data_IF_087281989501
#
_entry.id   IF_087281989501
#
_cell.length_a   1.000
_cell.length_b   1.000
_cell.length_c   1.000
_cell.angle_alpha   90.00
_cell.angle_beta   90.00
_cell.angle_gamma   90.00
#
_symmetry.space_group_name_H-M   'P 1'
#
loop_
_entity.id
_entity.type
_entity.pdbx_description
1 polymer ?
#
# COMPACT_ATOMS: atom_id res chain seq x y z
N UNK A 1 22.65 -25.59 -10.16
CA UNK A 1 21.67 -25.41 -8.96
C UNK A 1 21.58 -23.70 -8.63
N UNK A 2 23.04 -23.08 -9.31
CA UNK A 2 22.92 -21.96 -8.88
C UNK A 2 22.16 -20.71 -9.63
N UNK A 3 21.87 -20.94 -11.14
CA UNK A 3 21.33 -19.95 -11.29
C UNK A 3 19.61 -19.18 -11.02
N UNK A 4 19.21 -20.73 -11.36
CA UNK A 4 17.54 -20.25 -10.55
C UNK A 4 17.01 -19.50 -9.58
N UNK A 5 18.08 -19.78 -8.85
CA UNK A 5 17.91 -18.75 -7.03
C UNK A 5 17.70 -17.47 -7.31
N UNK A 6 19.11 -17.01 -8.26
CA UNK A 6 19.20 -15.38 -8.73
C UNK A 6 17.82 -15.15 -8.86
N UNK A 7 17.54 -15.74 -10.29
CA UNK A 7 16.53 -15.43 -10.99
C UNK A 7 15.10 -15.29 -10.51
N UNK A 8 14.93 -15.73 -9.30
CA UNK A 8 13.94 -16.00 -8.40
C UNK A 8 13.83 -14.58 -7.41
N UNK A 9 15.19 -14.44 -6.82
CA UNK A 9 15.48 -13.29 -5.78
C UNK A 9 15.30 -11.72 -6.66
N UNK A 10 15.83 -12.32 -7.76
CA UNK A 10 15.02 -10.93 -8.80
C UNK A 10 13.75 -10.66 -9.00
N UNK A 11 13.00 -11.54 -9.36
CA UNK A 11 11.77 -11.67 -9.51
C UNK A 11 10.81 -11.22 -8.23
N UNK A 12 11.13 -11.53 -6.63
CA UNK A 12 10.63 -11.31 -6.21
C UNK A 12 11.01 -9.74 -5.44
N UNK A 13 12.46 -9.64 -6.21
CA UNK A 13 12.44 -7.39 -5.53
C UNK A 13 11.88 -6.84 -6.54
N UNK A 14 11.83 -6.85 -8.03
CA UNK A 14 11.18 -6.10 -8.67
C UNK A 14 9.85 -6.05 -8.62
N UNK A 15 9.04 -7.52 -8.06
CA UNK A 15 8.06 -7.44 -8.29
C UNK A 15 7.67 -6.64 -6.39
N UNK A 16 8.14 -6.91 -5.43
CA UNK A 16 8.09 -6.09 -4.55
C UNK A 16 8.32 -5.11 -4.11
N UNK A 17 9.10 -4.11 -4.85
CA UNK A 17 9.20 -3.07 -5.29
C UNK A 17 7.92 -2.20 -5.64
N UNK A 18 7.79 -2.85 -6.87
CA UNK A 18 6.26 -2.02 -7.93
C UNK A 18 5.29 -2.76 -6.93
N UNK A 19 5.16 -3.42 -6.21
CA UNK A 19 3.94 -3.18 -5.53
C UNK A 19 4.38 -2.27 -4.03
N UNK A 20 5.28 -2.07 -3.49
CA UNK A 20 5.49 -1.38 -2.64
C UNK A 20 5.36 0.44 -3.12
N UNK A 21 5.67 0.43 -4.31
CA UNK A 21 5.67 2.13 -4.65
C UNK A 21 4.52 2.25 -6.12
N UNK A 22 4.44 1.45 -6.70
CA UNK A 22 2.93 1.71 -7.73
C UNK A 22 3.94 2.44 -8.84
N UNK A 23 4.77 2.90 -8.58
CA UNK A 23 5.83 3.82 -9.71
C UNK A 23 6.84 3.98 -9.11
N UNK A 24 8.07 3.66 -9.60
CA UNK A 24 9.53 3.52 -8.82
C UNK A 24 10.12 3.92 -10.54
N UNK A 25 11.01 5.31 -9.41
CA UNK A 25 12.05 5.58 -10.12
C UNK A 25 13.36 4.70 -10.43
N UNK A 26 14.11 4.24 -11.66
CA UNK A 26 15.06 3.18 -12.05
C UNK A 26 16.08 3.71 -10.83
N UNK A 27 16.52 4.66 -10.49
CA UNK A 27 17.70 5.30 -9.32
C UNK A 27 17.16 4.72 -7.93
N UNK A 28 16.06 4.46 -7.46
CA UNK A 28 15.63 4.35 -6.35
C UNK A 28 15.57 2.87 -6.35
N UNK A 29 15.18 2.15 -6.97
CA UNK A 29 15.70 0.63 -7.29
C UNK A 29 17.05 0.17 -7.07
N UNK A 30 17.45 0.64 -7.81
CA UNK A 30 19.26 1.00 -7.60
C UNK A 30 19.78 1.08 -6.20
N UNK A 31 19.28 2.33 -5.72
CA UNK A 31 19.82 2.49 -4.05
C UNK A 31 19.20 1.38 -3.10
N UNK A 32 17.84 0.67 -3.12
CA UNK A 32 17.55 -0.38 -2.43
C UNK A 32 18.16 -1.97 -2.79
N UNK A 33 18.28 -1.78 -4.07
CA UNK A 33 18.91 -3.43 -4.16
C UNK A 33 20.49 -2.74 -3.66
N UNK A 34 21.25 -2.03 -3.92
CA UNK A 34 22.48 -1.96 -3.52
C UNK A 34 22.42 -2.33 -1.38
N UNK A 35 21.62 -1.26 -0.92
CA UNK A 35 21.31 -1.59 0.37
C UNK A 35 21.49 -3.17 0.80
N UNK A 36 20.48 -3.71 0.26
CA UNK A 36 20.11 -5.31 0.43
C UNK A 36 20.60 -6.51 -0.11
N UNK A 37 21.13 -6.04 -0.83
CA UNK A 37 22.42 -6.65 -1.58
C UNK A 37 23.72 -6.81 -1.79
N UNK A 38 23.53 -5.36 -1.59
CA UNK A 38 25.35 -5.11 -1.22
C UNK A 38 26.31 -5.05 -2.46
N UNK A 39 25.38 -5.11 -3.69
CA UNK A 39 25.94 -5.27 -4.99
C UNK A 39 25.42 -4.14 -5.53
N UNK A 40 25.76 -3.50 -7.23
CA UNK A 40 25.72 -2.57 -7.78
C UNK A 40 24.28 -2.81 -8.87
N UNK A 41 23.23 -2.30 -9.04
CA UNK A 41 22.78 -2.57 -10.05
C UNK A 41 22.43 -1.74 -11.36
N UNK A 42 22.87 -1.72 -12.39
CA UNK A 42 23.08 -0.69 -13.34
C UNK A 42 21.80 -0.43 -14.11
N UNK A 43 20.97 0.83 -14.26
CA UNK A 43 19.90 0.90 -15.57
C UNK A 43 19.98 -0.02 -16.51
N UNK A 44 20.88 -0.41 -16.76
CA UNK A 44 20.86 -1.12 -17.98
C UNK A 44 20.29 -2.93 -17.58
N UNK A 45 21.09 -3.24 -16.42
CA UNK A 45 20.40 -4.63 -15.92
C UNK A 45 19.40 -4.53 -15.44
N UNK A 46 18.78 -3.48 -14.98
CA UNK A 46 16.93 -3.29 -14.39
C UNK A 46 16.32 -3.68 -15.77
N UNK A 47 16.77 -2.75 -16.63
CA UNK A 47 15.59 -2.63 -18.38
C UNK A 47 15.84 -4.55 -18.87
N UNK A 48 16.69 -4.91 -18.67
CA UNK A 48 16.80 -6.34 -19.39
C UNK A 48 16.42 -7.24 -18.48
N UNK A 49 16.13 -6.92 -17.30
CA UNK A 49 15.54 -8.08 -15.96
C UNK A 49 14.19 -7.77 -16.41
N UNK A 50 13.86 -6.51 -16.03
CA UNK A 50 12.29 -6.04 -16.25
C UNK A 50 11.70 -6.89 -18.06
N UNK A 51 12.77 -7.01 -19.30
CA UNK A 51 12.24 -7.38 -20.41
C UNK A 51 12.15 -8.67 -20.41
N UNK A 52 13.10 -9.26 -19.61
CA UNK A 52 13.11 -10.69 -19.35
C UNK A 52 11.74 -11.33 -18.79
N UNK A 53 11.80 -10.82 -17.19
CA UNK A 53 10.97 -11.53 -16.27
C UNK A 53 9.15 -10.84 -16.40
N UNK A 54 8.89 -9.76 -16.72
CA UNK A 54 8.11 -8.97 -16.64
C UNK A 54 7.24 -8.38 -18.14
N UNK A 55 7.81 -9.09 -19.22
CA UNK A 55 7.72 -8.41 -20.45
C UNK A 55 6.29 -7.02 -20.85
N UNK A 56 5.14 -7.71 -20.22
CA UNK A 56 3.92 -6.66 -20.10
C UNK A 56 4.49 -5.39 -19.23
N UNK A 57 5.21 -5.09 -18.59
CA UNK A 57 6.06 -4.05 -18.17
C UNK A 57 6.95 -3.23 -18.72
N UNK A 58 7.52 -3.70 -19.96
CA UNK A 58 8.38 -2.90 -21.29
C UNK A 58 7.51 -1.40 -21.15
N UNK A 59 6.51 -1.77 -21.88
CA UNK A 59 5.49 -0.13 -22.35
C UNK A 59 5.71 0.63 -21.20
N UNK A 60 4.83 0.24 -19.58
CA UNK A 60 5.09 1.00 -18.93
C UNK A 60 6.45 1.78 -18.74
N UNK A 61 7.61 1.64 -19.15
CA UNK A 61 9.04 2.29 -18.69
C UNK A 61 8.49 3.44 -19.45
N UNK A 62 8.97 4.74 -18.55
CA UNK A 62 8.77 6.31 -19.15
C UNK A 62 9.89 6.43 -18.72
N UNK A 63 11.22 6.83 -19.45
CA UNK A 63 12.13 7.71 -18.87
C UNK A 63 12.76 7.17 -18.15
N UNK A 64 13.45 7.65 -16.68
CA UNK A 64 13.31 7.28 -15.50
C UNK A 64 13.07 6.39 -14.59
N UNK A 65 11.35 6.15 -14.79
CA UNK A 65 10.41 5.42 -14.37
C UNK A 65 10.06 3.96 -15.13
N UNK A 66 9.09 3.14 -13.91
CA UNK A 66 8.53 2.51 -13.92
C UNK A 66 7.41 2.34 -13.28
N UNK A 67 6.19 2.13 -14.14
CA UNK A 67 5.16 1.75 -13.38
C UNK A 67 4.57 0.74 -13.37
N UNK A 68 3.91 0.11 -12.59
CA UNK A 68 2.95 -1.33 -12.30
C UNK A 68 1.92 -1.17 -13.14
N UNK A 69 1.41 -2.43 -13.18
CA UNK A 69 0.78 -2.59 -14.02
C UNK A 69 -0.89 -2.23 -14.26
N UNK A 70 -1.05 -2.12 -13.21
CA UNK A 70 -2.43 -1.17 -12.88
C UNK A 70 -2.42 0.00 -13.28
N UNK A 71 -1.42 0.93 -13.55
CA UNK A 71 -1.00 2.63 -13.76
C UNK A 71 -0.99 2.19 -15.04
N UNK A 72 -0.62 0.79 -15.88
CA UNK A 72 -0.43 1.22 -17.82
C UNK A 72 -1.27 1.83 -18.73
N UNK A 73 -2.72 2.21 -18.43
CA UNK A 73 -2.97 3.03 -19.27
C UNK A 73 -3.34 4.81 -18.59
N UNK A 74 -2.56 5.24 -17.45
CA UNK A 74 -2.66 5.92 -16.65
C UNK A 74 -1.23 7.01 -17.87
N UNK A 75 -1.97 8.46 -18.69
CA UNK A 75 -0.68 9.05 -18.84
C UNK A 75 -0.51 10.07 -17.63
N UNK A 76 0.14 9.62 -16.27
CA UNK A 76 1.02 10.63 -15.46
C UNK A 76 2.23 11.18 -15.71
N UNK A 77 2.57 12.60 -15.86
CA UNK A 77 3.30 13.24 -15.82
C UNK A 77 4.46 13.01 -14.36
N UNK A 78 4.78 11.80 -14.35
CA UNK A 78 5.46 11.68 -13.06
C UNK A 78 6.76 12.39 -12.62
N UNK A 79 7.55 12.94 -13.38
CA UNK A 79 8.46 14.07 -13.17
C UNK A 79 8.19 15.11 -12.25
N UNK A 80 6.88 15.89 -13.26
CA UNK A 80 5.98 16.91 -12.77
C UNK A 80 5.59 16.58 -11.34
N UNK A 81 4.39 15.65 -11.07
CA UNK A 81 4.05 15.03 -9.96
C UNK A 81 4.95 14.59 -8.89
N UNK A 82 5.99 13.46 -8.95
CA UNK A 82 6.72 12.93 -8.19
C UNK A 82 8.06 13.40 -8.10
N UNK A 83 8.91 14.29 -8.44
CA UNK A 83 10.47 14.09 -8.33
C UNK A 83 10.97 14.48 -7.12
N UNK A 84 10.52 15.01 -6.41
CA UNK A 84 10.68 15.64 -4.73
C UNK A 84 10.10 14.72 -3.80
N UNK A 85 9.31 13.51 -4.44
CA UNK A 85 9.20 12.32 -3.62
C UNK A 85 10.18 11.36 -2.98
N UNK A 86 9.78 11.44 -1.25
CA UNK A 86 10.41 10.77 -0.52
C UNK A 86 9.92 9.47 -0.44
N UNK A 87 10.51 8.07 -0.91
CA UNK A 87 10.44 7.01 -0.97
C UNK A 87 10.63 6.15 0.58
N UNK A 88 10.05 5.45 1.21
CA UNK A 88 10.03 4.10 1.96
C UNK A 88 11.70 3.39 1.42
N UNK A 89 12.37 3.16 2.51
CA UNK A 89 13.83 2.23 2.26
C UNK A 89 13.85 1.12 3.09
N UNK A 90 13.46 -0.34 2.33
CA UNK A 90 12.96 -1.40 2.94
C UNK A 90 14.23 -1.69 3.40
N UNK A 91 14.18 -2.27 4.79
CA UNK A 91 15.24 -2.18 5.75
C UNK A 91 15.69 -3.71 5.62
N UNK A 92 15.36 -4.74 5.01
CA UNK A 92 15.75 -6.23 5.12
C UNK A 92 15.07 -6.60 3.56
N UNK A 93 15.32 -7.90 2.72
CA UNK A 93 14.73 -8.29 1.44
C UNK A 93 13.45 -9.33 1.63
N UNK A 94 13.33 -9.78 3.18
CA UNK A 94 12.25 -10.72 3.31
C UNK A 94 11.43 -9.42 3.88
N UNK A 95 11.51 -8.10 3.63
CA UNK A 95 10.47 -6.96 4.17
C UNK A 95 9.84 -6.07 2.54
N UNK A 96 10.65 -6.28 1.23
CA UNK A 96 10.52 -6.36 0.34
C UNK A 96 9.63 -7.72 -0.33
N UNK A 97 10.26 -8.77 0.06
CA UNK A 97 9.59 -10.45 -0.53
C UNK A 97 7.72 -10.32 0.14
N UNK A 98 8.35 -9.75 1.07
CA UNK A 98 6.37 -9.65 1.66
C UNK A 98 5.50 -9.02 1.04
N UNK A 99 6.02 -8.18 -0.17
CA UNK A 99 4.85 -7.77 -0.87
C UNK A 99 5.10 -8.14 -2.31
N UNK A 100 5.70 -9.58 -2.80
CA UNK A 100 5.53 -10.08 -3.82
C UNK A 100 4.09 -10.38 -3.80
N UNK A 101 2.89 -10.15 -3.09
CA UNK A 101 1.66 -9.75 -3.35
C UNK A 101 1.28 -8.71 -3.40
N UNK A 102 0.54 -8.23 -4.08
CA UNK A 102 0.21 -6.50 -3.91
C UNK A 102 -0.77 -6.41 -3.09
N UNK A 103 -1.54 -7.09 -2.63
CA UNK A 103 -2.69 -6.81 -1.53
C UNK A 103 -1.82 -7.03 0.01
N UNK A 104 -0.67 -7.20 0.43
CA UNK A 104 0.09 -7.61 1.54
C UNK A 104 0.03 -6.43 2.49
N UNK A 105 -0.60 -6.59 3.43
CA UNK A 105 -0.30 -5.80 4.96
C UNK A 105 0.53 -6.55 6.36
N UNK A 106 0.67 -5.46 6.95
CA UNK A 106 1.47 -6.37 7.95
C UNK A 106 0.46 -6.83 8.89
N UNK A 107 -0.19 -8.51 9.13
CA UNK A 107 -0.99 -9.14 10.29
C UNK A 107 -0.58 -8.01 11.34
N UNK A 108 -1.93 -7.91 12.35
CA UNK A 108 -2.12 -7.01 13.33
C UNK A 108 -3.44 -6.89 13.83
N UNK A 109 -3.80 -6.88 14.64
CA UNK A 109 -5.05 -6.25 15.50
C UNK A 109 -5.99 -6.04 14.97
N UNK A 110 -5.61 -5.03 13.90
CA UNK A 110 -6.72 -4.02 12.56
C UNK A 110 -6.93 -4.58 11.49
N UNK A 111 -5.59 -5.71 11.59
CA UNK A 111 -5.86 -6.38 9.83
C UNK A 111 -7.34 -7.61 10.39
N UNK A 112 -7.38 -8.16 11.40
CA UNK A 112 -7.64 -9.55 11.92
C UNK A 112 -9.39 -8.97 12.37
N UNK A 113 -9.29 -8.20 13.21
CA UNK A 113 -10.66 -6.92 13.32
C UNK A 113 -11.47 -6.58 12.27
N UNK A 114 -10.72 -6.25 11.21
CA UNK A 114 -11.14 -6.22 10.01
C UNK A 114 -11.91 -7.02 9.18
N UNK A 115 -10.52 -8.08 9.23
CA UNK A 115 -11.71 -9.50 8.72
C UNK A 115 -13.11 -10.08 9.19
N UNK A 116 -13.10 -10.09 10.45
CA UNK A 116 -14.09 -10.48 11.29
C UNK A 116 -15.05 -9.64 10.97
N UNK A 117 -14.77 -8.62 10.85
CA UNK A 117 -16.21 -7.26 10.73
C UNK A 117 -16.66 -7.77 8.87
N UNK A 118 -15.47 -7.44 8.19
CA UNK A 118 -15.98 -7.87 7.30
C UNK A 118 -17.25 -8.74 6.61
N UNK A 119 -16.57 -10.02 7.26
CA UNK A 119 -17.59 -11.28 7.14
C UNK A 119 -19.05 -11.60 7.79
N UNK A 120 -18.89 -10.46 9.31
CA UNK A 120 -20.30 -9.97 9.39
C UNK A 120 -21.24 -9.13 8.55
N UNK A 121 -20.56 -8.83 7.89
CA UNK A 121 -20.77 -7.64 6.85
C UNK A 121 -21.45 -8.08 5.45
N UNK A 122 -20.76 -9.15 4.60
CA UNK A 122 -20.94 -9.43 3.81
C UNK A 122 -22.01 -10.14 3.38
N UNK A 123 -22.98 -10.02 2.45
CA UNK A 123 -24.18 -10.48 2.27
C UNK A 123 -24.08 -11.77 1.33
N UNK A 124 -24.78 -13.08 2.04
CA UNK A 124 -25.01 -14.64 1.69
C UNK A 124 -24.98 -15.08 2.48
N UNK A 125 -25.82 -16.65 2.25
CA UNK A 125 -26.31 -17.36 3.32
C UNK A 125 -25.18 -18.26 3.66
N UNK A 126 -24.24 -18.74 2.65
CA UNK A 126 -22.77 -19.00 3.13
C UNK A 126 -21.59 -18.45 2.61
N UNK A 127 -20.71 -18.02 3.66
CA UNK A 127 -19.66 -16.74 3.22
C UNK A 127 -18.28 -17.83 3.50
N UNK A 128 -17.24 -18.46 2.00
CA UNK A 128 -16.11 -19.14 2.32
C UNK A 128 -14.89 -17.81 2.34
N UNK A 129 -14.63 -18.77 2.95
CA UNK A 129 -13.04 -18.02 3.89
C UNK A 129 -12.26 -17.14 2.32
N UNK A 130 -12.13 -17.70 1.47
CA UNK A 130 -12.03 -17.46 0.13
C UNK A 130 -12.56 -16.15 -0.66
N UNK A 131 -13.71 -16.29 0.21
CA UNK A 131 -14.34 -14.66 -0.49
C UNK A 131 -13.85 -13.62 -0.17
N UNK A 132 -14.10 -13.90 1.59
CA UNK A 132 -13.71 -13.12 2.33
C UNK A 132 -12.41 -12.40 2.21
N UNK A 133 -11.21 -13.34 1.97
CA UNK A 133 -10.21 -13.07 1.27
C UNK A 133 -10.02 -11.98 0.00
N UNK A 134 -10.13 -12.69 -0.82
CA UNK A 134 -10.47 -12.15 -1.81
C UNK A 134 -11.45 -10.33 -2.17
N UNK A 135 -12.28 -10.42 -1.30
CA UNK A 135 -12.46 -8.84 -0.82
C UNK A 135 -11.81 -8.18 -0.17
N UNK A 136 -11.39 -8.55 0.95
CA UNK A 136 -10.25 -7.81 1.78
C UNK A 136 -8.92 -7.47 1.03
N UNK A 137 -8.76 -8.14 -0.24
CA UNK A 137 -7.49 -8.28 -0.94
C UNK A 137 -8.00 -7.14 -1.93
N UNK A 138 -8.80 -6.98 -2.28
CA UNK A 138 -9.43 -5.87 -3.41
C UNK A 138 -9.38 -4.56 -2.48
N UNK A 139 -9.90 -4.55 -1.16
CA UNK A 139 -9.73 -3.47 -0.13
C UNK A 139 -8.40 -2.68 -0.16
N UNK A 140 -7.90 -3.88 -0.05
CA UNK A 140 -6.31 -3.03 0.69
C UNK A 140 -5.21 -2.76 -0.87
N UNK A 141 -5.78 -3.51 -2.01
CA UNK A 141 -5.00 -3.03 -3.32
C UNK A 141 -5.69 -1.45 -3.59
N UNK A 142 -6.88 -1.47 -3.40
CA UNK A 142 -7.93 0.07 -3.66
C UNK A 142 -7.45 0.93 -2.64
N UNK A 143 -6.80 0.29 -1.44
CA UNK A 143 -6.38 1.63 -0.17
C UNK A 143 -4.58 2.02 -1.13
N UNK A 144 -3.79 1.62 -1.95
CA UNK A 144 -2.55 1.63 -2.17
C UNK A 144 -2.77 2.47 -3.37
N UNK A 145 -3.93 2.62 -3.78
CA UNK A 145 -4.19 3.01 -5.47
C UNK A 145 -4.65 4.38 -5.26
N UNK A 146 -5.57 4.54 -4.30
CA UNK A 146 -6.01 5.80 -4.36
C UNK A 146 -5.60 7.21 -3.37
N UNK A 147 -5.80 7.82 -3.63
CA UNK A 147 -5.28 9.42 -3.17
C UNK A 147 -5.56 10.01 -2.03
N UNK A 148 -6.89 8.96 -1.45
CA UNK A 148 -7.64 9.34 -0.25
C UNK A 148 -8.18 8.27 0.44
N UNK A 149 -8.46 8.26 1.59
CA UNK A 149 -9.83 7.63 2.49
C UNK A 149 -11.12 7.61 1.73
N UNK A 150 -11.20 8.55 1.74
CA UNK A 150 -13.02 8.98 1.44
C UNK A 150 -13.13 8.43 -0.64
N UNK A 151 -11.89 8.59 -0.88
CA UNK A 151 -11.98 7.71 -2.68
C UNK A 151 -12.46 6.19 -2.50
N UNK A 152 -11.37 5.86 -1.36
CA UNK A 152 -11.30 4.95 -0.90
C UNK A 152 -12.92 3.79 -0.32
N UNK A 153 -13.19 4.58 0.21
CA UNK A 153 -14.43 4.42 0.79
C UNK A 153 -15.23 4.87 0.29
N UNK A 154 -15.46 5.24 -0.79
CA UNK A 154 -16.43 5.08 -2.55
C UNK A 154 -16.75 4.05 -2.53
N UNK A 155 -15.47 3.43 -3.07
CA UNK A 155 -14.96 2.04 -3.23
C UNK A 155 -15.78 1.10 -3.05
N UNK A 156 -15.86 0.89 -1.26
CA UNK A 156 -16.40 0.17 -0.37
C UNK A 156 -18.07 0.49 -0.50
N UNK A 157 -18.54 1.80 -0.27
CA UNK A 157 -20.26 1.62 -0.99
C UNK A 157 -20.84 1.11 -1.97
N UNK A 158 -19.67 1.23 -3.26
CA UNK A 158 -19.98 0.37 -4.01
C UNK A 158 -20.11 -1.14 -4.16
N UNK A 159 -19.19 -1.82 -3.52
CA UNK A 159 -19.41 -3.11 -3.32
C UNK A 159 -20.79 -3.59 -2.01
N UNK A 160 -21.12 -2.16 -1.51
CA UNK A 160 -22.51 -2.40 -1.31
C UNK A 160 -23.43 -2.05 -1.80
N UNK A 161 -23.83 -1.42 -2.92
CA UNK A 161 -24.23 -1.48 -4.19
C UNK A 161 -24.42 -2.89 -4.91
N UNK A 162 -23.25 -3.13 -4.85
CA UNK A 162 -23.18 -4.42 -6.07
C UNK A 162 -23.77 -5.46 -4.99
N UNK A 163 -24.39 -5.12 -3.74
CA UNK A 163 -24.96 -6.48 -2.65
C UNK A 163 -23.86 -7.41 -2.35
N UNK A 164 -22.57 -7.42 -2.22
CA UNK A 164 -21.31 -8.12 -1.90
C UNK A 164 -21.06 -7.57 -0.43
N UNK A 165 -21.51 -6.44 0.00
CA UNK A 165 -21.68 -6.33 1.53
C UNK A 165 -22.62 -5.48 1.53
N UNK A 166 -22.89 -5.39 3.46
CA UNK A 166 -24.38 -4.38 4.00
C UNK A 166 -23.81 -2.89 3.28
N UNK A 167 -25.27 -2.23 2.44
CA UNK A 167 -25.20 -0.91 2.08
C UNK A 167 -25.02 0.19 2.72
N UNK A 168 -24.85 -0.15 4.67
CA UNK A 168 -24.39 0.48 5.08
C UNK A 168 -23.74 -0.36 6.05
N UNK A 169 -22.06 0.09 5.99
CA UNK A 169 -21.13 -0.11 6.15
C UNK A 169 -20.72 0.14 7.98
N UNK A 170 -21.45 -0.47 8.83
CA UNK A 170 -21.05 -0.08 10.92
C UNK A 170 -20.29 0.69 10.91
N UNK A 171 -20.17 2.19 12.33
CA UNK A 171 -19.78 2.64 12.03
C UNK A 171 -17.95 2.17 12.57
N UNK A 172 -18.13 0.87 13.27
CA UNK A 172 -17.35 0.23 13.60
C UNK A 172 -16.33 -0.35 12.19
N UNK A 173 -17.08 -0.69 11.18
CA UNK A 173 -16.59 -1.41 10.06
C UNK A 173 -15.94 0.44 9.39
N UNK A 174 -16.58 1.49 9.19
CA UNK A 174 -15.96 2.31 9.02
C UNK A 174 -14.69 2.96 9.78
N UNK A 175 -14.76 3.02 11.16
CA UNK A 175 -13.69 2.52 11.91
C UNK A 175 -12.50 1.91 11.33
N UNK A 176 -12.32 0.60 11.04
CA UNK A 176 -11.26 -0.59 11.33
C UNK A 176 -10.44 0.02 9.81
N UNK A 177 -11.81 0.14 8.83
CA UNK A 177 -10.97 0.31 7.82
C UNK A 177 -9.91 1.63 7.63
N UNK A 178 -10.45 2.61 8.20
CA UNK A 178 -9.71 3.96 8.42
C UNK A 178 -8.44 3.81 9.17
N UNK A 179 -8.15 2.90 10.20
CA UNK A 179 -7.16 1.77 11.00
C UNK A 179 -6.16 1.45 10.66
N UNK A 180 -6.85 0.50 9.43
CA UNK A 180 -6.02 -0.44 8.10
C UNK A 180 -5.46 0.61 7.37
N UNK A 181 -6.24 1.51 6.58
CA UNK A 181 -5.41 2.65 5.70
C UNK A 181 -4.42 3.32 5.79
N UNK A 182 -4.65 3.48 7.53
CA UNK A 182 -3.05 3.93 7.81
C UNK A 182 -1.58 3.23 7.94
N UNK A 183 -2.03 1.81 8.09
CA UNK A 183 -1.22 0.87 8.21
C UNK A 183 -0.59 0.23 7.15
N UNK A 184 -1.49 0.68 5.88
CA UNK A 184 -0.95 0.24 4.34
C UNK A 184 0.17 1.22 3.68
N UNK A 185 1.08 0.79 2.75
CA UNK A 185 1.91 1.26 1.94
C UNK A 185 1.20 1.98 1.04
N UNK A 186 1.29 2.93 0.92
CA UNK A 186 0.49 4.01 0.00
C UNK A 186 1.59 4.16 -1.50
N UNK A 187 1.04 4.12 -2.76
CA UNK A 187 1.90 4.89 -3.67
C UNK A 187 1.99 5.80 -3.37
N UNK A 188 0.92 6.71 -3.60
CA UNK A 188 1.03 8.23 -3.48
C UNK A 188 1.97 8.94 -2.29
N UNK A 189 2.34 7.88 -1.62
CA UNK A 189 3.25 8.67 -0.56
C UNK A 189 4.65 7.67 -0.59
N UNK A 190 5.41 7.24 -1.93
CA UNK A 190 6.13 6.84 -1.83
C UNK A 190 6.60 5.31 -1.13
N UNK A 191 5.42 4.62 -1.16
CA UNK A 191 5.75 3.56 -0.25
C UNK A 191 5.45 3.62 1.12
N UNK A 192 5.36 4.52 2.12
CA UNK A 192 5.23 4.92 3.24
C UNK A 192 3.87 4.69 3.27
N UNK A 193 4.04 4.81 5.02
CA UNK A 193 2.09 4.65 5.71
C UNK A 193 2.15 5.90 6.46
N UNK A 194 0.31 5.72 6.29
CA UNK A 194 0.52 7.27 6.95
C UNK A 194 0.59 7.34 8.70
N UNK A 195 0.90 5.93 9.09
CA UNK A 195 1.59 6.31 10.02
C UNK A 195 2.83 6.64 10.73
N UNK A 196 3.75 6.61 9.30
CA UNK A 196 4.86 6.96 9.35
C UNK A 196 5.16 8.66 8.78
N UNK A 197 4.06 9.02 8.74
CA UNK A 197 4.26 10.60 8.36
C UNK A 197 4.55 11.37 9.55
N UNK A 198 5.42 12.28 9.50
CA UNK A 198 5.28 13.01 10.62
C UNK A 198 3.63 14.35 10.88
N UNK A 199 3.09 14.20 10.14
CA UNK A 199 1.62 14.94 10.06
C UNK A 199 1.12 14.32 11.16
N UNK A 200 0.94 12.77 10.75
CA UNK A 200 0.14 12.14 11.71
C UNK A 200 0.74 11.61 13.16
N UNK A 201 1.25 12.01 13.24
CA UNK A 201 2.30 11.77 14.79
C UNK A 201 1.87 13.45 15.68
N UNK A 202 1.53 14.36 14.83
CA UNK A 202 1.37 15.39 15.23
C UNK A 202 -0.13 15.59 15.91
N UNK A 203 -0.83 15.12 15.11
CA UNK A 203 -2.51 15.07 15.41
C UNK A 203 -2.98 14.21 16.47
N UNK A 204 -1.94 13.25 16.87
CA UNK A 204 -2.11 12.46 18.12
C UNK A 204 -1.99 13.05 19.70
N UNK A 205 -1.03 14.11 19.63
CA UNK A 205 -0.07 14.63 20.82
C UNK A 205 -1.23 16.33 21.11
N UNK A 206 -2.35 16.26 19.57
CA UNK A 206 -3.00 17.41 20.19
C UNK A 206 -4.15 16.66 21.26
N UNK A 207 -4.00 16.01 22.34
CA UNK A 207 -4.79 16.11 23.47
C UNK A 207 -4.76 17.28 24.11
N UNK A 208 -5.40 18.69 24.09
CA UNK A 208 -5.64 19.59 25.25
C UNK A 208 -5.93 19.11 25.76
N UNK A 209 -4.79 19.75 27.12
CA UNK A 209 -5.38 19.19 28.39
C UNK A 209 -6.01 20.61 28.68
N UNK A 210 -7.21 20.23 28.74
CA UNK A 210 -8.22 21.53 29.21
C UNK A 210 -7.86 21.74 30.58
N UNK A 211 -7.14 22.64 30.72
CA UNK A 211 -6.98 23.06 32.49
C UNK A 211 -8.35 23.43 33.06
N UNK A 212 -8.97 22.46 33.33
CA UNK A 212 -10.54 23.12 34.76
C UNK A 212 -10.10 24.39 35.21
N UNK A 213 -11.24 25.41 35.02
CA UNK A 213 -11.04 26.32 35.65
C UNK A 213 -11.39 25.92 36.85
N UNK A 214 -11.02 26.22 37.99
CA UNK A 214 -11.69 26.08 39.26
C UNK A 214 -12.57 27.57 39.28
N UNK A 215 -13.60 27.41 39.44
CA UNK A 215 -14.65 28.28 39.96
C UNK A 215 -14.11 28.41 41.25
N UNK A 216 -13.65 30.14 41.50
CA UNK A 216 -13.62 30.85 42.75
C UNK A 216 -15.33 31.27 43.21
N UNK A 217 -15.68 30.24 44.26
CA UNK A 217 -16.97 30.82 45.16
C UNK A 217 -16.30 32.10 45.95
N UNK A 218 -17.47 33.49 45.71
CA UNK A 218 -17.27 34.86 46.69
C UNK A 218 -18.17 34.10 47.50
N UNK A 219 -17.90 34.45 48.78
CA UNK A 219 -18.75 34.60 49.62
C UNK A 219 -19.87 35.77 49.51
#
# INVERSE_FOLDING_TARGET
>A
MGYFNQDIEKIKFYRGLLNIYGFVRIDIMQQVYQKLYQEELTRETILKDIQTFFPNLVPNIKGNWIKHELYSHQQLNLDEIFSNMEYYIPQSKEAVYKYILNAYVEPGKNTRELKMELKRNMKGEEIYNQQLEALYFEIIETFRVTDSFETAFEFIADLGAKNMISVVPTERLTRLLKDVYTEVRLWRLGGKKVSEMPEFKRSKIQVVQKKSKKKKKKK
#
